data_IF_617734209965
#
_entry.id   IF_617734209965
#
_cell.length_a   1.000
_cell.length_b   1.000
_cell.length_c   1.000
_cell.angle_alpha   90.00
_cell.angle_beta   90.00
_cell.angle_gamma   90.00
#
_symmetry.space_group_name_H-M   'P 1'
#
loop_
_entity.id
_entity.type
_entity.pdbx_description
1 polymer ?
#
# COMPACT_ATOMS: atom_id res chain seq x y z
N UNK A 1 -30.62 34.50 -26.57
CA UNK A 1 -29.32 35.14 -25.76
C UNK A 1 -29.07 34.00 -24.71
N UNK A 2 -29.85 33.89 -23.88
CA UNK A 2 -29.63 32.20 -22.63
C UNK A 2 -29.50 30.93 -23.10
N UNK A 3 -29.72 30.93 -24.76
CA UNK A 3 -29.11 29.42 -25.39
C UNK A 3 -28.18 29.64 -25.41
N UNK A 4 -27.68 30.59 -26.40
CA UNK A 4 -25.99 30.85 -26.63
C UNK A 4 -25.05 30.81 -25.45
N UNK A 5 -25.68 31.53 -24.42
CA UNK A 5 -25.15 31.60 -23.54
C UNK A 5 -24.75 29.92 -22.66
N UNK A 6 -25.63 29.70 -22.80
CA UNK A 6 -25.61 27.67 -22.16
C UNK A 6 -24.92 27.21 -23.26
N UNK A 7 -25.15 27.05 -24.39
CA UNK A 7 -24.08 26.66 -25.44
C UNK A 7 -22.80 27.08 -24.80
N UNK A 8 -22.08 28.27 -25.02
CA UNK A 8 -20.92 28.41 -25.18
C UNK A 8 -20.18 28.01 -23.20
N UNK A 9 -20.85 28.16 -22.53
CA UNK A 9 -20.95 27.24 -21.42
C UNK A 9 -20.87 26.35 -20.71
N UNK A 10 -21.43 24.96 -21.88
CA UNK A 10 -21.11 23.58 -22.20
C UNK A 10 -20.04 23.68 -22.98
N UNK A 11 -19.48 24.37 -23.97
CA UNK A 11 -18.34 23.94 -24.88
C UNK A 11 -17.31 24.34 -24.09
N UNK A 12 -17.23 25.71 -23.22
CA UNK A 12 -16.00 25.58 -22.03
C UNK A 12 -15.89 24.44 -21.02
N UNK A 13 -16.48 24.13 -20.46
CA UNK A 13 -16.72 22.77 -19.68
C UNK A 13 -16.21 21.53 -19.89
N UNK A 14 -16.76 21.24 -21.48
CA UNK A 14 -15.93 20.05 -22.59
C UNK A 14 -13.91 20.76 -22.75
N UNK A 15 -13.73 21.95 -22.67
CA UNK A 15 -12.33 22.04 -23.09
C UNK A 15 -11.63 21.78 -21.25
N UNK A 16 -12.11 21.56 -20.32
CA UNK A 16 -11.66 21.07 -19.12
C UNK A 16 -11.15 19.80 -18.62
N UNK A 17 -11.36 19.03 -19.61
CA UNK A 17 -11.28 18.01 -19.81
C UNK A 17 -9.70 17.23 -20.06
N UNK A 18 -8.92 17.76 -19.12
CA UNK A 18 -7.45 17.15 -19.19
C UNK A 18 -6.89 16.02 -18.19
N UNK A 19 -6.10 15.43 -18.98
CA UNK A 19 -5.64 13.84 -18.47
C UNK A 19 -4.27 14.68 -17.56
N UNK A 20 -4.67 14.32 -16.01
CA UNK A 20 -3.73 14.69 -15.15
C UNK A 20 -2.85 13.66 -14.74
N UNK A 21 -1.65 13.69 -15.18
CA UNK A 21 -0.63 12.66 -14.63
C UNK A 21 -0.14 13.15 -13.42
N UNK A 22 -1.32 13.20 -11.93
CA UNK A 22 -0.51 13.68 -10.75
C UNK A 22 0.63 12.79 -9.92
N UNK A 23 0.33 11.81 -10.30
CA UNK A 23 1.85 10.56 -10.15
C UNK A 23 3.01 10.68 -10.30
N UNK A 24 3.76 11.07 -9.49
CA UNK A 24 5.05 10.74 -9.87
C UNK A 24 5.37 9.02 -10.11
N UNK A 25 6.17 8.66 -11.89
CA UNK A 25 6.23 7.26 -11.67
C UNK A 25 7.82 7.46 -11.69
N UNK A 26 8.60 6.62 -10.91
CA UNK A 26 9.92 6.40 -10.42
C UNK A 26 10.42 5.18 -11.76
N UNK A 27 9.16 4.81 -12.70
CA UNK A 27 9.65 4.01 -13.33
C UNK A 27 10.19 2.55 -13.02
N UNK A 28 11.01 1.92 -13.82
CA UNK A 28 11.46 0.64 -14.00
C UNK A 28 10.77 -0.62 -13.85
N UNK A 29 11.66 -2.16 -14.03
CA UNK A 29 10.75 -3.26 -14.13
C UNK A 29 10.98 -3.88 -12.92
N UNK A 30 10.10 -4.46 -12.12
CA UNK A 30 10.38 -4.87 -10.60
C UNK A 30 10.90 -6.36 -10.85
N UNK A 31 11.92 -6.62 -9.80
CA UNK A 31 12.93 -7.56 -9.26
C UNK A 31 12.40 -8.83 -10.01
N UNK A 32 11.00 -9.26 -9.62
CA UNK A 32 10.24 -10.39 -9.67
C UNK A 32 10.03 -10.83 -11.22
N UNK A 33 9.76 -9.93 -11.98
CA UNK A 33 9.37 -9.43 -13.61
C UNK A 33 11.01 -9.42 -13.94
N UNK A 34 11.76 -8.79 -13.97
CA UNK A 34 12.87 -8.97 -14.21
C UNK A 34 14.12 -10.21 -14.48
N UNK A 35 13.77 -11.10 -13.27
CA UNK A 35 14.42 -12.50 -12.88
C UNK A 35 14.08 -13.58 -13.08
N UNK A 36 12.05 -13.46 -13.10
CA UNK A 36 11.40 -14.75 -13.15
C UNK A 36 11.26 -15.10 -12.13
N UNK A 37 11.83 -15.31 -11.01
CA UNK A 37 12.10 -15.51 -9.78
C UNK A 37 11.22 -16.25 -9.26
N UNK A 38 10.94 -17.72 -8.18
CA UNK A 38 10.42 -18.63 -8.37
C UNK A 38 9.25 -18.20 -7.03
N UNK A 39 8.24 -18.50 -7.02
CA UNK A 39 6.71 -17.47 -6.51
C UNK A 39 6.66 -18.67 -5.16
N UNK A 40 7.55 -19.96 -5.22
CA UNK A 40 7.78 -20.86 -3.71
C UNK A 40 8.93 -20.06 -2.88
N UNK A 41 7.77 -19.61 -1.96
CA UNK A 41 8.88 -18.68 -1.14
C UNK A 41 8.37 -19.23 0.18
N UNK A 42 9.34 -19.71 1.48
CA UNK A 42 8.96 -19.15 2.84
C UNK A 42 7.80 -18.92 2.72
N UNK A 43 6.66 -19.53 3.70
CA UNK A 43 5.09 -18.59 3.99
C UNK A 43 5.46 -19.03 5.82
N UNK A 44 5.38 -17.87 6.00
CA UNK A 44 5.29 -17.88 8.02
C UNK A 44 3.89 -17.41 8.44
N UNK A 45 3.09 -17.92 9.43
CA UNK A 45 1.68 -17.84 10.12
C UNK A 45 2.26 -16.83 11.37
N UNK A 46 1.64 -16.13 11.63
CA UNK A 46 1.72 -15.47 13.03
C UNK A 46 0.42 -15.18 13.78
N UNK A 47 0.38 -14.98 15.04
CA UNK A 47 -1.13 -14.98 15.47
C UNK A 47 -1.58 -13.53 15.33
N UNK A 48 -3.15 -13.40 15.05
CA UNK A 48 -3.80 -12.09 14.32
C UNK A 48 -3.85 -11.05 16.27
N UNK A 49 -3.51 -10.19 16.15
CA UNK A 49 -4.22 -9.64 17.49
C UNK A 49 -5.68 -9.51 17.45
N UNK A 50 -5.80 -9.84 18.75
CA UNK A 50 -7.29 -9.85 19.41
C UNK A 50 -7.69 -8.15 19.36
N UNK A 51 -8.67 -8.45 18.21
CA UNK A 51 -9.80 -6.84 18.01
C UNK A 51 -10.51 -6.45 18.78
N UNK A 52 -10.98 -7.56 19.38
CA UNK A 52 -12.17 -7.70 20.58
C UNK A 52 -11.52 -6.53 21.57
N UNK A 53 -10.23 -6.80 22.01
CA UNK A 53 -9.77 -6.18 22.93
C UNK A 53 -9.09 -5.37 22.81
N UNK A 54 -8.68 -4.83 21.42
CA UNK A 54 -8.55 -3.19 20.78
C UNK A 54 -9.82 -2.64 20.42
N UNK A 55 -10.96 -3.39 20.05
CA UNK A 55 -11.77 -1.87 20.18
C UNK A 55 -12.23 -1.70 21.27
N UNK A 56 -11.77 -2.35 22.87
CA UNK A 56 -12.56 -1.74 24.18
C UNK A 56 -11.52 -0.67 24.33
N UNK A 57 -10.01 -1.28 24.04
CA UNK A 57 -9.35 0.54 24.43
C UNK A 57 -9.52 1.62 23.51
N UNK A 58 -10.04 1.28 22.14
CA UNK A 58 -10.28 2.46 21.51
C UNK A 58 -11.98 2.83 22.13
N UNK A 59 -12.19 2.07 22.39
CA UNK A 59 -14.01 2.75 23.05
C UNK A 59 -13.63 3.65 24.42
N UNK A 60 -12.28 3.45 25.29
CA UNK A 60 -11.95 4.03 26.41
C UNK A 60 -11.19 5.15 25.75
N UNK A 61 -10.48 4.85 25.13
CA UNK A 61 -9.61 6.30 24.82
C UNK A 61 -10.29 7.26 24.05
N UNK A 62 -10.82 6.93 23.10
CA UNK A 62 -12.39 8.15 22.55
C UNK A 62 -13.26 8.43 23.72
N UNK A 63 -13.41 7.81 24.97
CA UNK A 63 -13.98 8.73 26.15
C UNK A 63 -13.19 9.41 26.87
N UNK A 64 -12.19 9.38 26.66
CA UNK A 64 -11.18 9.46 27.37
C UNK A 64 -10.25 11.50 27.24
N UNK A 65 -10.02 11.19 25.32
CA UNK A 65 -9.46 12.58 24.92
C UNK A 65 -10.34 12.52 23.55
N UNK A 66 -9.94 13.35 22.76
CA UNK A 66 -10.89 13.75 21.49
C UNK A 66 -9.26 13.82 20.54
N UNK A 67 -8.61 12.04 21.09
CA UNK A 67 -7.38 12.20 19.74
C UNK A 67 -7.51 11.27 18.05
N UNK A 68 -6.97 12.16 17.35
CA UNK A 68 -7.52 10.94 15.85
C UNK A 68 -7.81 9.56 16.67
N UNK A 69 -8.39 8.74 16.20
CA UNK A 69 -8.65 7.06 15.83
C UNK A 69 -7.23 6.37 15.30
N UNK A 70 -7.25 5.46 16.57
CA UNK A 70 -6.44 4.35 15.76
C UNK A 70 -6.51 3.86 14.60
N UNK A 71 -5.30 4.28 13.75
CA UNK A 71 -5.60 3.63 12.11
C UNK A 71 -5.28 2.04 11.85
N UNK A 72 -4.13 1.79 12.95
CA UNK A 72 -3.63 0.07 12.87
C UNK A 72 -2.71 0.13 13.74
N UNK A 73 -2.71 -1.17 14.36
CA UNK A 73 -1.63 -1.87 15.63
C UNK A 73 -0.83 -2.70 14.80
N UNK A 74 0.75 -2.25 15.01
CA UNK A 74 1.67 -2.44 14.98
C UNK A 74 2.10 -3.77 16.13
N UNK A 75 2.39 -5.11 15.21
CA UNK A 75 1.89 -6.41 15.65
C UNK A 75 3.69 -7.10 15.34
N UNK A 76 4.75 -7.16 16.74
CA UNK A 76 5.77 -7.70 16.57
C UNK A 76 5.97 -9.02 16.41
N UNK A 77 6.40 -9.98 15.51
CA UNK A 77 6.73 -11.43 15.02
C UNK A 77 7.97 -11.61 15.12
N UNK A 78 8.93 -10.82 15.21
CA UNK A 78 10.47 -10.86 15.60
C UNK A 78 11.13 -12.44 14.52
N UNK A 79 10.73 -11.34 13.42
CA UNK A 79 10.66 -12.35 11.71
C UNK A 79 11.71 -11.13 10.97
N UNK A 80 12.82 -11.89 10.33
CA UNK A 80 13.66 -10.85 9.83
C UNK A 80 15.11 -11.80 9.26
N UNK A 81 15.77 -10.81 8.44
CA UNK A 81 17.04 -11.44 7.28
C UNK A 81 17.58 -12.55 7.65
N UNK A 82 17.60 -12.88 9.36
CA UNK A 82 18.85 -13.90 9.83
C UNK A 82 18.08 -15.15 10.46
N UNK A 83 16.61 -14.73 10.55
CA UNK A 83 15.92 -15.90 11.36
C UNK A 83 14.75 -16.40 10.45
N UNK A 84 14.42 -15.80 9.11
CA UNK A 84 13.47 -16.32 8.54
C UNK A 84 13.63 -16.06 6.86
N UNK A 85 12.80 -16.32 6.24
CA UNK A 85 12.62 -15.93 4.55
C UNK A 85 13.64 -17.18 3.97
N UNK A 86 14.37 -16.62 2.74
CA UNK A 86 15.22 -17.58 1.74
C UNK A 86 16.06 -16.36 0.91
N UNK A 87 17.14 -16.58 0.64
CA UNK A 87 18.03 -16.01 0.07
C UNK A 87 17.47 -16.88 -1.53
N UNK A 88 17.97 -16.08 -2.77
CA UNK A 88 18.10 -16.70 -3.76
C UNK A 88 19.12 -15.89 -4.91
N UNK A 89 19.83 -16.10 -5.51
CA UNK A 89 20.83 -15.54 -6.33
C UNK A 89 20.29 -15.02 -7.44
N UNK A 90 20.60 -13.81 -8.02
CA UNK A 90 20.58 -13.59 -9.56
C UNK A 90 21.62 -13.49 -9.97
N UNK A 91 21.22 -13.44 -11.52
CA UNK A 91 22.01 -13.13 -12.50
C UNK A 91 23.15 -12.04 -12.43
N UNK A 92 24.27 -11.77 -12.80
CA UNK A 92 24.51 -10.78 -12.36
C UNK A 92 25.35 -10.66 -10.70
N UNK A 93 25.11 -11.56 -10.06
CA UNK A 93 25.96 -11.50 -8.59
C UNK A 93 25.13 -11.03 -7.60
N UNK A 94 23.76 -10.11 -7.83
CA UNK A 94 23.19 -9.76 -6.61
C UNK A 94 22.65 -11.35 -6.06
N UNK A 95 22.15 -11.11 -4.99
CA UNK A 95 20.83 -11.29 -4.16
C UNK A 95 19.55 -10.80 -3.65
N UNK A 96 18.53 -11.76 -3.62
CA UNK A 96 17.10 -11.35 -2.98
C UNK A 96 16.68 -11.95 -2.06
N UNK A 97 16.43 -11.43 -1.04
CA UNK A 97 15.51 -12.40 0.01
C UNK A 97 14.01 -11.86 0.51
N UNK A 98 13.72 -13.22 0.36
CA UNK A 98 12.02 -13.08 0.28
C UNK A 98 11.83 -14.01 1.41
N UNK A 99 10.28 -13.73 1.68
CA UNK A 99 9.29 -13.97 2.65
C UNK A 99 7.76 -13.65 2.81
N UNK A 100 7.08 -15.03 2.92
CA UNK A 100 5.50 -14.19 2.69
C UNK A 100 4.85 -15.00 4.39
#
# INVERSE_FOLDING_TARGET
MKKFTLLVFTLSLILTFTDTYAQISEGGTPPSIMFQLDNNIPKITFESPDLKKIAEQDKIAEASKPDPRRMGVSVKINKGIDNAGSWESLPGGGKVWRMQ
#
